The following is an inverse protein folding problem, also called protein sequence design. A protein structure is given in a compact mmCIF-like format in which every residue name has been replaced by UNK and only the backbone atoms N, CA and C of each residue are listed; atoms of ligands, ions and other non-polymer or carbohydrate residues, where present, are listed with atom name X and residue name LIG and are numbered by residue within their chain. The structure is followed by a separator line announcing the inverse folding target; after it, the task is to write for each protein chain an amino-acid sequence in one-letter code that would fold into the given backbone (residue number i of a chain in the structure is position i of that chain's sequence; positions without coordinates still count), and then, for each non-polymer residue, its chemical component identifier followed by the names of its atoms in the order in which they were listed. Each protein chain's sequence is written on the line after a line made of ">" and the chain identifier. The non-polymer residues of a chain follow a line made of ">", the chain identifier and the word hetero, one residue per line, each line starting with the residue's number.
data_IF_595768857867
#
_entry.id   IF_595768857867
#
_cell.length_a   1.000
_cell.length_b   1.000
_cell.length_c   1.000
_cell.angle_alpha   90.00
_cell.angle_beta   90.00
_cell.angle_gamma   90.00
#
_symmetry.space_group_name_H-M   'P 1'
#
loop_
_entity.id
_entity.type
_entity.pdbx_description
1 polymer ?
#
# COMPACT_ATOMS: atom_id res chain seq x y z
N UNK A 1 8.50 -10.93 -10.70
CA UNK A 1 8.48 -11.53 -8.95
C UNK A 1 7.10 -12.12 -8.76
N UNK A 2 5.77 -11.93 -9.46
CA UNK A 2 5.35 -12.86 -9.82
C UNK A 2 5.00 -14.33 -10.40
N UNK A 3 5.53 -14.18 -11.61
CA UNK A 3 5.58 -15.41 -12.16
C UNK A 3 6.89 -16.20 -11.64
N UNK A 4 7.79 -15.87 -10.92
CA UNK A 4 8.94 -16.67 -10.15
C UNK A 4 8.38 -17.70 -8.74
N UNK A 5 7.13 -16.47 -7.75
CA UNK A 5 6.31 -16.83 -7.42
C UNK A 5 5.07 -18.01 -7.70
N UNK A 6 4.69 -17.92 -8.39
CA UNK A 6 3.89 -18.86 -9.63
C UNK A 6 4.67 -19.84 -10.07
N UNK A 7 6.12 -19.87 -10.19
CA UNK A 7 6.87 -20.76 -10.73
C UNK A 7 7.15 -21.57 -9.85
N UNK A 8 7.75 -21.18 -8.76
CA UNK A 8 7.70 -21.91 -7.29
C UNK A 8 6.51 -22.39 -6.57
N UNK A 9 5.13 -22.00 -7.06
CA UNK A 9 4.13 -22.86 -6.34
C UNK A 9 3.68 -23.65 -7.55
N UNK A 10 3.71 -23.95 -9.05
CA UNK A 10 3.65 -25.08 -9.57
C UNK A 10 4.61 -26.06 -9.47
N UNK A 11 6.00 -25.54 -9.31
CA UNK A 11 6.71 -26.82 -8.81
C UNK A 11 6.29 -27.69 -7.27
N UNK A 12 5.89 -27.12 -6.64
CA UNK A 12 5.03 -27.37 -5.34
C UNK A 12 4.22 -28.13 -5.66
N UNK A 13 3.19 -27.84 -6.00
CA UNK A 13 2.49 -28.64 -6.89
C UNK A 13 2.52 -29.71 -7.51
N UNK A 14 3.90 -30.09 -8.58
CA UNK A 14 4.06 -31.36 -9.18
C UNK A 14 4.62 -31.93 -8.36
N UNK A 15 5.16 -32.10 -7.00
CA UNK A 15 5.82 -33.04 -6.49
C UNK A 15 4.79 -33.29 -5.19
N UNK A 16 3.32 -33.12 -4.96
CA UNK A 16 2.40 -33.30 -4.28
C UNK A 16 1.81 -34.42 -4.45
N UNK A 17 2.19 -35.39 -5.45
CA UNK A 17 1.53 -36.56 -5.71
C UNK A 17 2.18 -37.37 -5.54
N UNK A 18 1.82 -38.03 -4.15
CA UNK A 18 2.14 -38.91 -3.21
C UNK A 18 2.18 -39.31 -1.64
N UNK A 19 1.08 -39.29 -1.05
CA UNK A 19 0.90 -40.04 0.56
C UNK A 19 1.77 -39.83 1.47
N UNK A 20 3.11 -39.08 1.63
CA UNK A 20 3.64 -38.72 2.59
C UNK A 20 3.80 -36.97 3.31
N UNK A 21 2.11 -36.42 2.99
CA UNK A 21 1.90 -35.24 2.23
C UNK A 21 1.91 -34.05 3.70
N UNK A 22 1.88 -34.43 5.09
CA UNK A 22 1.44 -33.46 5.71
C UNK A 22 3.00 -33.13 6.51
N UNK A 23 3.83 -33.62 7.01
CA UNK A 23 5.10 -33.50 7.28
C UNK A 23 6.03 -32.35 6.13
N UNK A 24 5.96 -33.11 4.69
CA UNK A 24 6.58 -32.83 3.54
C UNK A 24 6.09 -31.40 3.00
N UNK A 25 4.52 -31.13 3.69
CA UNK A 25 4.29 -29.93 3.57
C UNK A 25 4.24 -28.74 4.37
N UNK A 26 4.52 -29.10 5.90
CA UNK A 26 4.65 -28.30 6.76
C UNK A 26 6.13 -27.63 6.55
N UNK A 27 7.55 -28.67 6.05
CA UNK A 27 8.64 -28.23 5.95
C UNK A 27 8.89 -27.48 5.24
N UNK A 28 7.96 -27.94 3.89
CA UNK A 28 8.16 -27.02 2.57
C UNK A 28 7.46 -25.63 2.78
N UNK A 29 6.66 -25.67 3.08
CA UNK A 29 6.11 -24.16 3.91
C UNK A 29 7.02 -23.48 4.87
N UNK A 30 7.64 -24.15 5.62
CA UNK A 30 8.41 -23.24 6.63
C UNK A 30 9.73 -22.69 5.21
N UNK A 31 10.03 -23.57 4.49
CA UNK A 31 11.60 -23.20 3.73
C UNK A 31 11.03 -21.99 2.64
N UNK A 32 9.72 -21.65 2.04
CA UNK A 32 9.05 -21.41 1.71
C UNK A 32 8.70 -19.77 2.02
N UNK A 33 8.53 -19.30 3.34
CA UNK A 33 8.46 -18.44 4.74
C UNK A 33 10.34 -18.22 4.48
N UNK A 34 11.00 -18.60 4.63
CA UNK A 34 12.22 -18.42 5.15
C UNK A 34 13.43 -17.78 3.97
N UNK A 35 12.69 -18.34 2.76
CA UNK A 35 13.04 -17.59 1.23
C UNK A 35 12.30 -16.38 1.45
N UNK A 36 11.37 -15.97 1.80
CA UNK A 36 10.37 -15.10 1.65
C UNK A 36 10.88 -13.90 1.90
N UNK A 37 10.98 -14.39 3.39
CA UNK A 37 11.99 -13.51 4.44
C UNK A 37 12.99 -13.01 3.97
N UNK A 38 14.10 -13.44 3.74
CA UNK A 38 15.22 -13.24 3.16
C UNK A 38 15.14 -12.75 1.73
N UNK A 39 14.26 -12.80 0.86
CA UNK A 39 13.76 -12.25 -0.36
C UNK A 39 13.12 -10.48 -0.04
N UNK A 40 12.91 -10.46 1.09
CA UNK A 40 12.04 -9.27 1.23
C UNK A 40 12.84 -8.49 2.10
N UNK A 41 13.96 -8.97 2.65
CA UNK A 41 14.90 -8.54 3.01
C UNK A 41 15.89 -7.80 2.47
N UNK A 42 16.70 -8.61 1.53
CA UNK A 42 17.15 -8.21 0.51
C UNK A 42 16.79 -7.00 -0.40
N UNK A 43 15.32 -7.17 -0.65
CA UNK A 43 14.89 -5.79 -1.22
C UNK A 43 15.02 -4.59 -0.71
N UNK A 44 14.80 -4.63 0.62
CA UNK A 44 15.17 -3.46 1.60
C UNK A 44 16.39 -2.99 1.29
N UNK A 45 17.30 -4.14 1.67
CA UNK A 45 19.16 -3.80 1.66
C UNK A 45 19.46 -2.79 0.07
N UNK A 46 18.54 -3.08 -0.71
CA UNK A 46 18.89 -2.82 -2.19
C UNK A 46 18.30 -1.71 -2.30
N UNK A 47 17.12 -1.58 -2.10
CA UNK A 47 16.57 -0.42 -1.52
C UNK A 47 17.48 0.92 -1.67
N UNK A 48 17.94 0.17 0.06
CA UNK A 48 18.96 1.18 0.99
C UNK A 48 20.15 1.92 -0.07
N UNK A 49 20.47 1.05 -0.47
CA UNK A 49 21.90 1.03 -1.08
C UNK A 49 21.72 2.39 -2.26
N UNK A 50 20.52 1.98 -2.66
CA UNK A 50 20.05 3.17 -3.96
C UNK A 50 20.07 4.50 -3.04
N UNK A 51 18.81 4.42 -2.39
CA UNK A 51 18.59 5.86 -1.65
C UNK A 51 19.25 6.31 -1.03
N UNK A 52 19.89 5.70 -0.23
CA UNK A 52 21.11 6.30 1.16
C UNK A 52 22.77 6.46 0.91
N UNK A 53 23.30 7.71 0.85
CA UNK A 53 24.60 7.70 0.23
C UNK A 53 25.23 7.45 1.34
N UNK A 54 24.64 7.55 2.98
CA UNK A 54 25.73 7.30 4.15
C UNK A 54 25.04 5.98 5.09
N UNK A 55 23.72 6.44 5.54
CA UNK A 55 22.73 5.29 6.10
C UNK A 55 22.13 4.12 5.44
N UNK A 56 23.24 3.32 4.33
CA UNK A 56 23.12 2.28 3.69
C UNK A 56 22.90 1.02 5.09
N UNK A 57 22.01 -0.10 4.68
CA UNK A 57 21.64 -1.25 5.80
C UNK A 57 22.69 -2.15 5.47
N UNK A 58 23.86 -2.35 6.07
CA UNK A 58 24.48 -3.08 6.06
C UNK A 58 24.27 -4.96 6.21
N UNK A 59 25.23 -5.46 5.53
CA UNK A 59 24.94 -6.95 5.70
C UNK A 59 24.96 -7.77 7.58
N UNK A 60 25.54 -6.86 8.17
CA UNK A 60 25.41 -7.45 9.33
C UNK A 60 24.20 -7.18 10.29
N UNK A 61 23.74 -5.71 9.78
CA UNK A 61 22.51 -5.59 10.08
C UNK A 61 21.64 -6.48 9.89
N UNK A 62 21.47 -6.45 8.63
CA UNK A 62 20.22 -7.52 7.72
C UNK A 62 20.26 -8.72 8.72
N UNK A 63 21.50 -9.35 8.69
CA UNK A 63 21.83 -10.80 9.60
C UNK A 63 21.58 -10.75 10.97
N UNK A 64 21.79 -9.85 11.68
CA UNK A 64 21.22 -9.50 13.20
C UNK A 64 19.65 -9.62 13.56
N UNK A 65 19.20 -8.93 12.02
CA UNK A 65 17.74 -8.59 12.29
C UNK A 65 16.81 -10.02 11.80
N UNK A 66 17.15 -10.85 10.80
CA UNK A 66 17.36 -11.70 10.54
C UNK A 66 17.26 -13.10 11.49
N UNK A 67 18.46 -13.15 12.43
CA UNK A 67 18.56 -13.67 13.29
C UNK A 67 17.79 -13.30 14.80
N UNK A 68 17.03 -12.40 14.66
CA UNK A 68 16.21 -11.96 15.93
C UNK A 68 15.62 -12.48 15.66
N UNK A 69 15.21 -12.22 14.63
CA UNK A 69 13.24 -13.37 13.93
C UNK A 69 13.34 -14.68 14.15
N UNK A 70 14.19 -15.53 14.37
CA UNK A 70 14.53 -17.05 14.04
C UNK A 70 15.06 -17.41 12.97
N UNK A 71 15.68 -16.88 11.90
CA UNK A 71 16.27 -16.78 10.44
C UNK A 71 17.44 -16.74 10.53
N UNK A 72 18.19 -17.80 10.80
CA UNK A 72 19.74 -18.07 10.26
C UNK A 72 20.32 -18.15 8.89
N UNK A 73 20.92 -17.13 8.34
CA UNK A 73 21.52 -16.75 7.38
C UNK A 73 22.80 -16.41 7.03
N UNK A 74 23.38 -17.12 5.92
CA UNK A 74 24.81 -16.64 5.49
C UNK A 74 25.22 -15.46 4.81
N UNK A 75 26.04 -14.40 5.04
CA UNK A 75 26.39 -13.42 3.96
C UNK A 75 26.32 -13.80 2.07
N UNK A 76 26.71 -14.48 2.07
CA UNK A 76 26.37 -15.86 0.76
C UNK A 76 25.19 -15.55 0.21
N UNK A 77 24.42 -16.08 0.96
CA UNK A 77 22.81 -16.70 0.60
C UNK A 77 22.21 -15.06 0.49
N UNK A 78 22.61 -13.93 1.56
CA UNK A 78 22.15 -13.15 1.68
C UNK A 78 22.51 -11.98 0.27
N UNK A 79 23.49 -12.15 -0.47
CA UNK A 79 24.49 -11.67 -1.61
C UNK A 79 23.47 -12.34 -2.92
N UNK A 80 23.63 -13.74 -2.96
CA UNK A 80 22.67 -14.59 -3.62
C UNK A 80 21.21 -14.02 -4.02
N UNK A 81 20.40 -13.76 -2.85
CA UNK A 81 19.15 -13.62 -3.06
C UNK A 81 19.09 -12.12 -3.17
N UNK A 82 19.95 -11.34 -3.38
CA UNK A 82 20.09 -10.01 -3.82
C UNK A 82 20.53 -9.59 -5.21
N UNK A 83 21.49 -10.68 -5.96
CA UNK A 83 21.66 -11.08 -6.89
C UNK A 83 20.16 -11.30 -7.83
N UNK A 84 19.48 -11.81 -7.54
CA UNK A 84 18.75 -12.91 -7.65
C UNK A 84 17.44 -11.83 -7.93
N UNK A 85 17.18 -11.01 -7.00
CA UNK A 85 16.47 -9.72 -7.26
C UNK A 85 16.59 -9.08 -8.13
N UNK A 86 17.97 -8.14 -8.48
CA UNK A 86 18.56 -8.00 -9.60
C UNK A 86 18.62 -8.21 -10.85
N UNK A 87 18.42 -10.11 -11.15
CA UNK A 87 18.46 -10.23 -12.20
C UNK A 87 16.72 -10.40 -12.52
N UNK A 88 15.89 -10.53 -11.80
CA UNK A 88 14.32 -11.01 -11.50
C UNK A 88 14.15 -9.67 -12.29
N UNK A 89 14.46 -8.43 -11.88
CA UNK A 89 14.18 -7.17 -12.37
C UNK A 89 14.78 -6.96 -13.45
N UNK A 90 15.72 -7.54 -14.43
CA UNK A 90 16.43 -6.92 -15.55
C UNK A 90 17.68 -5.79 -14.84
N UNK A 91 17.87 -6.11 -13.37
CA UNK A 91 18.55 -4.59 -13.43
C UNK A 91 18.07 -3.53 -13.41
N UNK A 92 16.83 -3.41 -14.03
CA UNK A 92 15.99 -2.08 -13.97
C UNK A 92 15.66 -1.76 -12.39
N UNK A 93 16.43 -0.80 -11.34
CA UNK A 93 15.91 -0.93 -10.41
C UNK A 93 15.71 0.86 -10.10
N UNK A 94 16.24 1.57 -10.75
CA UNK A 94 16.46 3.36 -11.41
C UNK A 94 15.02 3.52 -11.49
N UNK A 95 13.86 3.38 -11.33
CA UNK A 95 12.69 3.77 -11.88
C UNK A 95 12.34 5.00 -11.13
N UNK A 96 11.49 5.81 -11.63
CA UNK A 96 10.75 7.13 -10.87
C UNK A 96 9.98 6.80 -9.57
N UNK A 97 10.26 6.86 -8.30
CA UNK A 97 9.21 6.56 -7.30
C UNK A 97 7.72 7.34 -7.20
N UNK A 98 6.93 7.18 -6.78
CA UNK A 98 5.91 8.40 -6.59
C UNK A 98 6.30 9.64 -5.67
N UNK A 99 7.58 9.13 -4.86
CA UNK A 99 7.82 10.39 -3.87
C UNK A 99 8.02 11.23 -4.88
N UNK A 100 9.22 10.81 -6.47
CA UNK A 100 10.01 11.70 -7.01
C UNK A 100 8.95 12.73 -7.60
N UNK A 101 7.92 11.93 -7.76
CA UNK A 101 6.54 12.67 -8.73
C UNK A 101 6.30 13.93 -8.12
N UNK A 102 5.71 13.75 -6.28
CA UNK A 102 5.88 14.09 -5.46
C UNK A 102 6.97 15.79 -5.13
N UNK A 103 8.13 15.51 -5.66
CA UNK A 103 8.81 16.10 -4.80
C UNK A 103 9.38 17.69 -5.96
N UNK A 104 8.80 17.04 -7.16
CA UNK A 104 8.51 17.54 -8.35
C UNK A 104 7.78 18.10 -8.80
N UNK A 105 6.69 17.86 -8.13
CA UNK A 105 5.29 18.47 -8.55
C UNK A 105 5.30 19.82 -7.24
N UNK A 106 5.78 19.81 -6.01
CA UNK A 106 6.06 20.52 -5.18
C UNK A 106 6.80 21.60 -5.44
N UNK A 107 7.86 21.52 -5.93
CA UNK A 107 8.90 22.43 -6.67
C UNK A 107 8.45 23.30 -7.74
N UNK A 108 7.37 22.67 -8.47
CA UNK A 108 6.67 23.21 -9.35
C UNK A 108 5.75 24.19 -8.98
N UNK A 109 5.33 23.29 -7.84
CA UNK A 109 3.74 24.68 -6.86
C UNK A 109 4.87 25.65 -6.88
N UNK A 110 5.59 25.23 -5.83
CA UNK A 110 6.32 26.68 -5.10
C UNK A 110 6.71 27.55 -6.62
N UNK A 111 7.85 27.33 -7.46
CA UNK A 111 8.12 28.11 -8.57
C UNK A 111 6.87 28.74 -9.16
N UNK A 112 5.54 28.46 -9.29
CA UNK A 112 4.28 28.65 -9.87
C UNK A 112 3.72 30.13 -8.74
N UNK A 113 4.29 30.35 -7.35
CA UNK A 113 3.58 30.86 -6.53
C UNK A 113 2.68 30.62 -5.67
N UNK A 114 2.48 29.35 -5.22
CA UNK A 114 1.01 28.66 -4.96
C UNK A 114 1.71 28.83 -3.40
N UNK A 115 0.83 29.51 -2.42
CA UNK A 115 0.97 30.34 -1.17
C UNK A 115 1.17 29.00 -0.39
N UNK A 116 1.54 27.65 -0.79
CA UNK A 116 1.53 26.13 0.72
C UNK A 116 2.64 26.62 1.32
N UNK A 117 3.01 26.57 2.82
CA UNK A 117 3.92 26.23 3.16
C UNK A 117 4.86 24.85 2.61
N UNK A 118 5.81 24.68 1.81
CA UNK A 118 6.26 23.26 0.99
C UNK A 118 6.58 22.23 1.94
N UNK A 119 7.62 22.47 2.96
CA UNK A 119 8.22 21.70 4.19
C UNK A 119 6.89 21.62 4.79
N UNK A 120 5.80 21.83 5.56
CA UNK A 120 4.58 21.15 6.13
C UNK A 120 3.80 20.45 4.95
N UNK A 121 3.98 20.92 3.74
CA UNK A 121 3.31 19.97 2.75
C UNK A 121 4.02 18.91 2.11
N UNK A 122 4.96 18.70 1.80
CA UNK A 122 6.15 17.79 2.43
C UNK A 122 5.98 16.49 3.32
N UNK A 123 5.99 16.74 4.15
CA UNK A 123 5.59 15.93 5.77
C UNK A 123 4.32 15.67 5.49
N UNK A 124 3.72 15.72 4.80
CA UNK A 124 2.25 14.97 5.26
C UNK A 124 2.13 14.79 3.93
N UNK A 125 2.57 14.23 2.92
CA UNK A 125 2.47 13.70 1.22
C UNK A 125 3.49 12.70 1.71
N UNK A 126 4.51 12.42 2.51
CA UNK A 126 5.49 11.63 3.01
C UNK A 126 4.41 10.38 4.02
N UNK A 127 3.91 11.31 5.09
CA UNK A 127 2.84 10.37 5.94
C UNK A 127 1.69 9.74 4.88
N UNK A 128 1.35 10.47 4.31
CA UNK A 128 -0.45 9.90 3.00
C UNK A 128 0.56 8.70 2.22
N UNK A 129 1.55 8.92 1.57
CA UNK A 129 2.25 7.88 0.77
C UNK A 129 2.51 6.46 1.47
N UNK A 130 3.07 6.61 2.88
CA UNK A 130 3.56 5.18 3.60
C UNK A 130 1.76 4.67 3.92
N UNK A 131 0.71 5.60 4.24
CA UNK A 131 -0.28 5.04 4.51
C UNK A 131 -1.25 4.25 2.96
N UNK A 132 -0.58 4.98 1.93
CA UNK A 132 -1.19 4.58 0.64
C UNK A 132 -0.54 3.62 0.22
N UNK A 133 0.81 3.35 0.89
CA UNK A 133 1.37 1.70 0.87
C UNK A 133 1.26 0.85 1.43
N UNK A 134 1.00 1.12 2.43
CA UNK A 134 0.30 0.33 3.68
C UNK A 134 -1.27 -0.29 3.35
N UNK A 135 -2.55 0.48 2.58
CA UNK A 135 -3.97 0.77 2.37
C UNK A 135 -3.71 0.57 1.24
N UNK A 136 -3.07 -0.09 0.35
CA UNK A 136 -3.23 0.14 -1.36
C UNK A 136 -4.36 -0.22 -1.76
N UNK A 137 -4.37 -1.65 -1.63
CA UNK A 137 -5.75 -2.34 -1.59
C UNK A 137 -7.29 -1.60 -1.43
N UNK A 138 -7.57 -1.78 -0.42
CA UNK A 138 -9.12 -0.81 0.01
C UNK A 138 -9.46 0.50 -0.45
N UNK A 139 -8.05 1.53 -0.32
CA UNK A 139 -7.66 2.75 -1.44
C UNK A 139 -8.51 2.84 -2.52
N UNK A 140 -7.55 2.15 -3.38
CA UNK A 140 -7.82 2.09 -5.01
C UNK A 140 -9.18 0.82 -5.16
N UNK A 141 -9.76 -0.12 -4.44
CA UNK A 141 -10.85 -0.44 -4.21
C UNK A 141 -11.94 0.62 -4.11
N UNK A 142 -11.68 1.59 -3.12
CA UNK A 142 -12.58 2.80 -3.09
C UNK A 142 -12.72 3.42 -4.35
N UNK A 143 -11.64 3.88 -4.78
CA UNK A 143 -11.36 4.43 -6.01
C UNK A 143 -12.06 3.86 -6.92
N UNK A 144 -12.12 2.57 -7.54
CA UNK A 144 -12.35 1.90 -8.48
C UNK A 144 -14.18 1.97 -8.43
N UNK A 145 -14.61 1.40 -7.29
CA UNK A 145 -16.25 1.70 -6.43
C UNK A 145 -16.61 3.16 -7.05
N UNK A 146 -15.74 4.06 -6.86
CA UNK A 146 -16.52 5.35 -6.89
C UNK A 146 -16.83 5.92 -8.46
N UNK A 147 -15.69 5.71 -9.26
CA UNK A 147 -15.68 5.62 -10.22
C UNK A 147 -16.70 4.98 -11.34
N UNK A 148 -17.49 3.40 -10.82
CA UNK A 148 -18.70 2.99 -11.41
C UNK A 148 -19.72 3.28 -10.31
N UNK A 149 -19.80 4.44 -9.73
CA UNK A 149 -21.24 4.83 -9.23
C UNK A 149 -21.75 3.88 -8.26
N UNK A 150 -20.40 3.37 -7.36
CA UNK A 150 -21.07 2.28 -6.31
C UNK A 150 -21.66 0.95 -6.59
N UNK A 151 -21.16 0.51 -7.74
CA UNK A 151 -22.08 -0.62 -7.94
C UNK A 151 -20.83 -1.80 -7.55
N UNK A 152 -21.10 -2.92 -8.30
CA UNK A 152 -20.20 -4.02 -7.82
C UNK A 152 -18.87 -4.36 -9.00
N UNK A 153 -17.72 -4.13 -9.00
CA UNK A 153 -16.79 -3.96 -10.07
C UNK A 153 -16.93 -5.58 -10.72
N UNK A 154 -16.77 -5.24 -12.05
CA UNK A 154 -16.60 -6.74 -12.93
C UNK A 154 -15.50 -6.94 -13.39
N UNK A 155 -14.80 -8.07 -13.58
CA UNK A 155 -13.26 -8.35 -13.83
C UNK A 155 -12.92 -7.86 -14.77
N UNK A 156 -13.30 -7.22 -16.02
CA UNK A 156 -12.81 -6.67 -17.03
C UNK A 156 -12.65 -5.09 -16.38
N UNK A 157 -13.78 -4.61 -15.70
CA UNK A 157 -13.15 -3.26 -14.85
C UNK A 157 -12.12 -3.41 -14.21
N UNK A 158 -11.86 -4.58 -13.40
CA UNK A 158 -10.79 -4.56 -12.65
C UNK A 158 -9.47 -4.62 -13.46
N UNK A 159 -9.40 -5.30 -14.59
CA UNK A 159 -8.10 -5.44 -15.11
C UNK A 159 -7.94 -4.10 -16.01
N UNK A 160 -8.98 -3.26 -16.72
CA UNK A 160 -8.52 -1.80 -17.06
C UNK A 160 -8.16 -0.86 -15.98
N UNK A 161 -8.61 -1.19 -14.68
CA UNK A 161 -7.96 0.18 -13.43
C UNK A 161 -6.36 -1.00 -13.10
N UNK A 162 -6.09 -1.70 -13.45
CA UNK A 162 -4.61 -2.12 -13.30
C UNK A 162 -3.33 -0.80 -13.74
N UNK A 163 -3.94 0.10 -14.93
CA UNK A 163 -3.71 1.17 -15.14
C UNK A 163 -3.16 2.56 -14.87
N UNK A 164 -4.77 2.66 -13.62
CA UNK A 164 -5.02 3.24 -12.43
C UNK A 164 -4.03 3.60 -11.72
N UNK A 165 -3.63 2.16 -11.03
CA UNK A 165 -2.74 2.14 -9.87
C UNK A 165 -1.61 1.82 -10.09
N UNK A 166 -0.97 2.14 -11.52
CA UNK A 166 0.28 2.08 -11.73
C UNK A 166 0.90 3.74 -12.44
N UNK A 167 -0.58 4.17 -12.04
CA UNK A 167 -0.16 5.93 -12.41
C UNK A 167 0.46 6.64 -11.26
N UNK A 168 1.52 6.67 -11.38
CA UNK A 168 2.42 7.20 -10.54
C UNK A 168 2.59 8.47 -10.34
N UNK A 169 2.14 9.40 -11.62
CA UNK A 169 1.41 10.70 -11.37
C UNK A 169 0.61 11.27 -11.05
N UNK A 170 -0.47 10.28 -11.35
CA UNK A 170 -2.00 10.53 -11.12
C UNK A 170 -1.72 10.03 -9.71
N UNK A 171 -1.10 9.47 -8.76
CA UNK A 171 -1.01 8.79 -7.24
C UNK A 171 -0.62 10.43 -6.32
N UNK A 172 0.66 10.48 -7.12
CA UNK A 172 1.33 11.95 -6.83
C UNK A 172 0.45 13.24 -6.78
N UNK A 173 -0.40 13.34 -7.70
CA UNK A 173 -1.52 15.22 -7.46
C UNK A 173 -2.96 14.36 -6.73
N UNK A 174 -2.72 13.24 -6.38
CA UNK A 174 -3.84 12.89 -5.27
C UNK A 174 -2.94 12.76 -3.98
N UNK A 175 -1.91 12.54 -3.71
CA UNK A 175 -1.41 12.67 -2.19
C UNK A 175 -0.89 14.18 -2.25
N UNK A 176 -0.44 15.54 -3.04
CA UNK A 176 -0.57 16.49 -2.82
C UNK A 176 -1.98 17.30 -2.45
N UNK A 177 -3.02 16.69 -3.21
CA UNK A 177 -4.41 17.46 -2.90
C UNK A 177 -4.72 17.15 -1.76
N UNK A 178 -4.36 15.97 -1.65
CA UNK A 178 -4.80 15.23 0.15
C UNK A 178 -4.33 15.93 1.32
N UNK A 179 -3.13 16.03 0.94
CA UNK A 179 -2.20 17.12 2.16
C UNK A 179 -2.69 18.49 2.12
N UNK A 180 -2.76 18.80 1.12
CA UNK A 180 -3.19 20.41 0.88
C UNK A 180 -4.64 20.82 2.11
N UNK A 181 -5.16 19.73 1.97
CA UNK A 181 -6.60 19.32 2.21
C UNK A 181 -6.51 19.34 3.81
N UNK A 182 -5.67 18.59 4.30
CA UNK A 182 -5.22 18.12 5.54
C UNK A 182 -4.71 19.70 6.52
N UNK A 183 -3.76 19.64 5.40
CA UNK A 183 -2.99 21.25 6.48
C UNK A 183 -4.02 22.53 6.05
N UNK A 184 -4.53 22.92 5.17
CA UNK A 184 -4.93 23.77 5.07
C UNK A 184 -6.81 24.18 3.70
N UNK A 185 -7.84 23.17 3.96
CA UNK A 185 -8.94 23.32 3.21
C UNK A 185 -8.92 24.81 2.52
N UNK A 186 -9.12 25.67 2.63
CA UNK A 186 -8.99 27.13 2.02
C UNK A 186 -7.87 26.96 0.74
N UNK A 187 -6.78 26.44 0.78
CA UNK A 187 -6.07 26.31 -0.41
C UNK A 187 -5.73 25.55 -1.32
N UNK A 188 -7.08 24.36 -1.25
CA UNK A 188 -7.26 23.13 -1.68
C UNK A 188 -7.19 23.44 -3.36
N UNK A 189 -8.53 24.16 -3.22
CA UNK A 189 -8.89 24.46 -4.82
C UNK A 189 -8.02 25.08 -5.51
N UNK A 190 -7.03 26.41 -4.98
CA UNK A 190 -6.08 26.50 -5.85
C UNK A 190 -4.76 25.66 -6.19
N UNK A 191 -4.53 24.45 -5.26
CA UNK A 191 -3.62 23.61 -5.55
C UNK A 191 -3.85 22.72 -6.29
N UNK A 192 -4.76 22.49 -6.48
CA UNK A 192 -5.71 21.03 -7.60
C UNK A 192 -5.78 21.94 -8.47
N UNK A 193 -6.21 23.09 -8.69
CA UNK A 193 -6.14 24.03 -9.97
C UNK A 193 -4.61 24.12 -10.51
N UNK A 194 -3.77 24.18 -9.91
CA UNK A 194 -2.16 24.33 -10.80
C UNK A 194 -2.00 22.79 -10.65
N UNK A 195 -2.11 21.77 -10.26
CA UNK A 195 -1.53 20.72 -10.65
C UNK A 195 -2.37 19.88 -11.74
N UNK A 196 -3.73 20.65 -12.24
CA UNK A 196 -4.64 20.16 -12.91
C UNK A 196 -3.90 20.83 -14.18
N UNK A 197 -3.33 22.09 -13.95
CA UNK A 197 -2.33 23.22 -15.25
C UNK A 197 -1.44 22.08 -15.51
N UNK A 198 -0.68 21.84 -14.38
CA UNK A 198 0.64 21.52 -14.80
C UNK A 198 0.61 19.74 -15.22
N UNK A 199 -0.11 18.74 -14.87
CA UNK A 199 0.26 17.81 -15.13
C UNK A 199 -1.13 17.48 -16.25
N UNK A 200 -2.18 18.14 -16.53
CA UNK A 200 -3.68 18.23 -17.35
C UNK A 200 -4.51 16.78 -16.92
N UNK A 201 -3.93 16.31 -15.22
CA UNK A 201 -5.40 15.60 -14.83
C UNK A 201 -6.60 16.18 -14.58
N UNK A 202 -7.33 15.56 -15.14
CA UNK A 202 -8.40 16.58 -14.76
C UNK A 202 -8.76 16.36 -13.16
N UNK A 203 -9.62 17.22 -12.79
CA UNK A 203 -9.97 17.78 -11.57
C UNK A 203 -10.58 17.01 -10.81
N UNK A 204 -11.86 16.33 -11.41
CA UNK A 204 -12.22 15.00 -10.76
C UNK A 204 -11.38 13.89 -10.59
N UNK A 205 -10.41 13.55 -11.25
CA UNK A 205 -9.65 12.51 -11.56
C UNK A 205 -9.16 12.80 -9.80
N UNK A 206 -8.16 14.11 -9.88
CA UNK A 206 -7.65 14.29 -8.52
C UNK A 206 -8.51 14.27 -7.07
N UNK A 207 -9.65 15.10 -7.31
CA UNK A 207 -10.40 14.93 -6.66
C UNK A 207 -10.78 13.83 -5.73
N UNK A 208 -11.46 12.82 -6.60
CA UNK A 208 -11.65 11.37 -6.43
C UNK A 208 -10.39 10.50 -6.07
N UNK A 209 -9.73 10.43 -6.27
CA UNK A 209 -8.12 9.75 -5.32
C UNK A 209 -7.64 10.64 -4.45
N UNK A 210 -7.44 11.78 -4.18
CA UNK A 210 -7.56 12.81 -2.69
C UNK A 210 -8.84 12.36 -1.83
N UNK A 211 -9.82 12.19 -2.25
CA UNK A 211 -10.95 11.82 -1.51
C UNK A 211 -10.85 10.26 -0.99
N UNK A 212 -10.51 9.18 -1.78
CA UNK A 212 -10.27 7.77 -1.81
C UNK A 212 -8.80 7.61 -0.39
N UNK A 213 -7.63 8.54 -0.53
CA UNK A 213 -7.35 8.68 0.43
C UNK A 213 -7.22 9.41 1.36
N UNK A 214 -8.54 10.38 2.01
CA UNK A 214 -8.72 10.89 3.28
C UNK A 214 -9.72 9.83 3.91
N UNK A 215 -10.65 9.19 3.06
CA UNK A 215 -11.61 8.63 3.74
C UNK A 215 -10.64 7.00 4.32
N UNK A 216 -9.59 6.69 3.84
CA UNK A 216 -8.44 5.57 4.58
C UNK A 216 -7.66 6.41 5.83
N UNK A 217 -7.48 7.89 6.14
CA UNK A 217 -6.46 8.65 6.57
C UNK A 217 -7.19 8.93 7.82
N UNK A 218 -8.16 9.09 7.52
CA UNK A 218 -9.63 9.85 8.88
C UNK A 218 -10.22 8.45 9.20
N UNK A 219 -9.26 7.67 10.35
CA UNK A 219 -10.10 5.90 10.58
C UNK A 219 -11.36 6.07 10.69
N UNK A 220 -11.93 4.94 9.92
CA UNK A 220 -13.50 5.16 9.84
C UNK A 220 -14.08 5.07 10.59
N UNK A 221 -14.62 6.31 11.80
CA UNK A 221 -15.49 6.13 12.43
C UNK A 221 -16.68 6.76 11.74
N UNK A 222 -17.48 6.23 10.36
CA UNK A 222 -18.58 6.59 10.02
C UNK A 222 -18.81 5.27 8.79
N UNK A 223 -19.98 4.29 8.80
CA UNK A 223 -21.14 4.40 9.82
C UNK A 223 -21.24 2.78 10.04
N UNK A 224 -21.03 1.98 11.28
CA UNK A 224 -21.62 0.52 11.73
C UNK A 224 -22.82 1.21 11.03
N UNK A 225 -23.54 0.34 10.20
CA UNK A 225 -24.92 -0.03 9.39
C UNK A 225 -25.45 -0.49 11.00
N UNK A 226 -26.33 0.44 11.28
CA UNK A 226 -27.03 -0.43 12.88
C UNK A 226 -28.23 -1.11 11.77
N UNK A 227 -27.67 -2.93 11.84
CA UNK A 227 -28.86 -3.60 11.86
C UNK A 227 -29.79 -3.30 12.87
N UNK A 228 -30.94 -3.63 12.24
CA UNK A 228 -31.98 -3.58 13.03
C UNK A 228 -32.32 -4.57 14.03
N UNK A 229 -31.90 -4.16 15.28
CA UNK A 229 -32.14 -5.74 16.12
C UNK A 229 -33.67 -6.01 15.86
N UNK A 230 -33.65 -7.78 15.49
CA UNK A 230 -35.36 -8.00 15.25
C UNK A 230 -35.70 -8.07 16.76
N UNK A 231 -37.15 -8.12 16.35
CA UNK A 231 -38.05 -7.53 17.52
C UNK A 231 -38.70 -8.58 18.28
N UNK A 232 -37.59 -10.07 18.37
CA UNK A 232 -37.29 -10.88 19.49
C UNK A 232 -36.69 -10.92 20.25
N UNK A 233 -35.57 -9.81 20.60
CA UNK A 233 -35.07 -10.12 21.70
C UNK A 233 -35.51 -9.17 22.82
N UNK A 234 -36.36 -8.05 22.55
CA UNK A 234 -36.88 -6.99 23.37
C UNK A 234 -37.80 -7.52 24.23
N UNK A 235 -38.37 -8.42 23.80
CA UNK A 235 -39.41 -9.77 24.20
C UNK A 235 -39.21 -9.94 25.70
N UNK A 236 -37.92 -10.44 25.73
CA UNK A 236 -37.02 -11.21 26.49
C UNK A 236 -36.34 -10.94 27.92
N UNK A 237 -36.21 -9.02 27.52
CA UNK A 237 -35.33 -8.19 28.17
C UNK A 237 -36.62 -7.94 29.03
N UNK A 238 -38.01 -8.00 28.87
CA UNK A 238 -39.39 -6.98 29.46
C UNK A 238 -39.58 -8.17 30.23
N UNK A 239 -39.29 -9.34 30.33
CA UNK A 239 -39.99 -10.38 31.44
C UNK A 239 -38.83 -10.75 32.49
N UNK A 240 -37.70 -10.02 32.16
CA UNK A 240 -36.82 -10.13 33.78
C UNK A 240 -36.59 -9.07 34.71
N UNK A 241 -37.44 -8.34 34.24
CA UNK A 241 -37.66 -7.06 35.53
C UNK A 241 -38.97 -7.46 36.17
N UNK A 242 -39.50 -7.77 35.35
CA UNK A 242 -41.15 -8.44 36.51
C UNK A 242 -41.33 -9.04 37.39
N UNK A 243 -39.95 -10.24 37.58
CA UNK A 243 -39.90 -11.31 39.00
C UNK A 243 -39.22 -11.04 40.02
N UNK A 244 -38.95 -9.61 40.14
CA UNK A 244 -37.76 -9.16 41.20
C UNK A 244 -38.68 -8.48 42.24
N UNK A 245 -40.10 -8.25 41.93
CA UNK A 245 -40.02 -7.44 43.38
C UNK A 245 -41.90 -8.22 43.65
N UNK A 246 -41.84 -9.04 44.68
CA UNK A 246 -42.85 -9.19 45.93
C UNK A 246 -42.51 -10.11 46.13
#
# INVERSE_FOLDING_TARGET
>A
MVKQAENMNRQATIQLREKKEAQNWKTLKEQLFNKFILRLVSCVQLASKLSFHYKIISNVTVLNFLQSLGYVHTKEELLESELDVLKSLNFQINLPTPLAYVEMLLEVLGYNGCLVPATQLHATCLTLLDLVYLLHKPIYESLLRASIENSVPSQLQGEKFVSVKEDFMLLAVGIIAASAFIQNHECWSQVVGHLQSITGIALESIAELSYAILTHSVGANTLGRQQPVPPHLEARALRATASSNT
#
